data_IF_029414735210
#
_entry.id   IF_029414735210
#
_cell.length_a   1.000
_cell.length_b   1.000
_cell.length_c   1.000
_cell.angle_alpha   90.00
_cell.angle_beta   90.00
_cell.angle_gamma   90.00
#
_symmetry.space_group_name_H-M   'P 1'
#
loop_
_entity.id
_entity.type
_entity.pdbx_description
1 polymer ?
#
# COMPACT_ATOMS: atom_id res chain seq x y z
N UNK A 1 -12.48 29.08 -3.36
CA UNK A 1 -12.00 28.06 -4.62
C UNK A 1 -11.49 26.68 -3.43
N UNK A 2 -12.05 25.81 -3.70
CA UNK A 2 -11.88 24.36 -3.28
C UNK A 2 -11.84 23.43 -4.21
N UNK A 3 -11.04 22.78 -4.21
CA UNK A 3 -10.40 21.49 -5.37
C UNK A 3 -10.11 20.11 -4.20
N UNK A 4 -10.28 19.23 -4.64
CA UNK A 4 -9.47 17.51 -3.78
C UNK A 4 -10.60 17.69 -2.56
N UNK A 5 -9.59 17.13 -1.69
CA UNK A 5 -9.37 16.60 -0.01
C UNK A 5 -8.88 17.68 0.60
N UNK A 6 -9.41 18.49 1.68
CA UNK A 6 -8.35 19.17 2.46
C UNK A 6 -8.41 19.00 3.79
N UNK A 7 -7.92 18.61 4.67
CA UNK A 7 -7.77 18.32 6.24
C UNK A 7 -7.71 20.11 7.10
N UNK A 8 -8.56 19.75 7.71
CA UNK A 8 -8.86 21.08 8.73
C UNK A 8 -8.08 20.93 10.07
N UNK A 9 -8.11 19.68 10.63
CA UNK A 9 -7.85 19.25 12.43
C UNK A 9 -7.01 18.46 12.11
N UNK A 10 -6.76 18.09 13.99
CA UNK A 10 -5.56 17.74 13.89
C UNK A 10 -4.40 17.39 13.53
N UNK A 11 -3.16 16.64 14.42
CA UNK A 11 -2.21 16.74 14.07
C UNK A 11 -1.21 16.66 12.54
N UNK A 12 -2.07 15.81 11.65
CA UNK A 12 -1.80 15.83 10.17
C UNK A 12 -2.28 17.10 9.41
N UNK A 13 -2.72 18.49 9.84
CA UNK A 13 -2.78 19.30 9.38
C UNK A 13 -1.70 20.27 9.32
N UNK A 14 -0.60 19.98 10.40
CA UNK A 14 0.82 20.30 10.63
C UNK A 14 1.53 19.81 9.38
N UNK A 15 1.38 18.50 9.57
CA UNK A 15 2.36 18.15 7.98
C UNK A 15 2.29 18.05 7.22
N UNK A 16 0.98 18.08 6.61
CA UNK A 16 -0.17 18.16 5.29
C UNK A 16 0.01 18.94 4.63
N UNK A 17 -0.76 20.15 5.55
CA UNK A 17 -1.35 21.38 5.00
C UNK A 17 -0.18 22.80 5.26
N UNK A 18 0.78 22.66 3.95
CA UNK A 18 1.15 24.07 3.79
C UNK A 18 -0.12 25.10 3.43
N UNK A 19 0.42 26.40 4.35
CA UNK A 19 -0.23 28.18 4.15
C UNK A 19 0.68 29.24 4.07
N UNK A 20 0.07 29.63 3.14
CA UNK A 20 0.87 30.93 2.81
C UNK A 20 -0.12 32.34 2.24
N UNK A 21 0.05 33.01 2.99
CA UNK A 21 -0.88 34.69 2.89
C UNK A 21 0.07 35.63 2.47
N UNK A 22 -0.39 36.35 1.38
CA UNK A 22 0.10 37.64 0.81
C UNK A 22 -0.94 38.43 0.56
N UNK A 23 -0.44 39.26 0.56
CA UNK A 23 -0.91 40.93 0.37
C UNK A 23 -1.10 41.31 -0.79
N UNK A 24 -1.32 41.67 -2.19
CA UNK A 24 -1.53 42.72 -3.05
C UNK A 24 -2.20 43.43 -3.37
N UNK A 25 -1.06 44.82 -3.63
CA UNK A 25 -1.93 46.26 -3.15
C UNK A 25 -2.52 46.78 -4.98
N UNK A 26 -3.31 46.90 -4.73
CA UNK A 26 -4.20 47.60 -5.99
C UNK A 26 -4.65 48.35 -5.86
N UNK A 27 -4.68 49.76 -6.90
CA UNK A 27 -5.32 50.86 -7.25
C UNK A 27 -6.42 51.09 -6.30
N UNK A 28 -7.76 50.61 -5.97
CA UNK A 28 -8.87 50.52 -5.31
C UNK A 28 -8.79 49.78 -3.75
N UNK A 29 -7.54 49.28 -3.55
CA UNK A 29 -7.29 48.66 -1.99
C UNK A 29 -6.27 47.97 -1.69
N UNK A 30 -6.04 46.93 -0.64
CA UNK A 30 -5.50 45.67 -0.60
C UNK A 30 -6.19 44.17 -0.31
N UNK A 31 -5.70 43.67 -1.19
CA UNK A 31 -6.55 42.14 -1.51
C UNK A 31 -5.56 41.43 -0.85
N UNK A 32 -6.32 40.69 0.03
CA UNK A 32 -5.36 39.34 0.85
C UNK A 32 -5.72 38.18 0.02
N UNK A 33 -4.76 37.40 -0.38
CA UNK A 33 -4.62 36.26 -0.93
C UNK A 33 -3.82 35.10 0.38
N UNK A 34 -4.90 34.30 0.38
CA UNK A 34 -4.41 32.73 0.94
C UNK A 34 -4.77 31.86 0.69
N UNK A 35 -3.71 31.02 0.23
CA UNK A 35 -3.74 29.47 -0.30
C UNK A 35 -2.84 28.73 1.00
N UNK A 36 -4.13 27.20 0.80
CA UNK A 36 -3.88 26.11 1.28
C UNK A 36 -3.42 25.21 0.12
N UNK A 37 -2.58 24.43 0.39
CA UNK A 37 -1.88 23.14 -0.59
C UNK A 37 -2.03 21.80 0.50
N UNK A 38 -2.19 21.05 0.33
CA UNK A 38 -2.47 19.44 1.20
C UNK A 38 -1.81 18.86 0.07
N UNK A 39 -0.07 18.08 0.90
CA UNK A 39 0.90 17.29 0.12
C UNK A 39 0.30 16.65 -0.19
N UNK A 40 1.18 15.14 -0.84
CA UNK A 40 0.55 14.30 -1.33
C UNK A 40 1.65 13.11 -0.07
N UNK A 41 1.03 12.09 0.26
CA UNK A 41 2.18 11.42 0.99
C UNK A 41 2.88 10.49 0.18
N UNK A 42 4.48 10.77 0.38
CA UNK A 42 5.72 10.35 -0.17
C UNK A 42 6.26 9.25 1.04
N UNK A 43 6.42 7.73 0.66
CA UNK A 43 7.04 7.14 1.31
C UNK A 43 8.67 7.45 1.23
N UNK A 44 9.22 7.98 0.47
CA UNK A 44 10.39 8.68 0.03
C UNK A 44 10.87 10.31 0.93
N UNK A 45 9.77 11.08 1.24
CA UNK A 45 9.54 12.33 2.18
C UNK A 45 10.43 13.09 1.51
N UNK A 46 10.23 13.31 -0.14
CA UNK A 46 10.93 14.28 -0.66
C UNK A 46 10.09 16.12 -0.45
N UNK A 47 8.74 15.03 -0.99
CA UNK A 47 7.52 16.10 -1.31
C UNK A 47 6.54 16.49 -0.50
N UNK A 48 6.25 15.49 0.69
CA UNK A 48 5.65 15.27 1.73
C UNK A 48 5.90 14.38 2.83
N UNK A 49 5.16 14.31 3.95
CA UNK A 49 5.21 13.36 5.11
C UNK A 49 5.46 12.08 4.83
N UNK A 50 6.80 11.16 5.30
CA UNK A 50 6.42 9.68 5.11
C UNK A 50 5.20 9.10 6.32
N UNK A 51 4.59 9.66 6.84
CA UNK A 51 3.72 9.18 8.04
C UNK A 51 2.79 9.14 7.17
N UNK A 52 1.75 7.96 6.50
CA UNK A 52 0.65 7.92 6.25
C UNK A 52 -0.50 8.62 7.05
N UNK A 53 -1.82 9.28 6.78
CA UNK A 53 -2.75 9.96 7.35
C UNK A 53 -3.05 8.62 8.35
N UNK A 54 -3.62 9.03 9.26
CA UNK A 54 -4.05 8.05 10.85
C UNK A 54 -5.46 7.26 10.39
N UNK A 55 -5.83 7.38 9.30
CA UNK A 55 -7.10 6.78 9.03
C UNK A 55 -6.90 6.25 7.49
N UNK A 56 -6.34 6.24 7.04
CA UNK A 56 -5.63 5.21 5.51
C UNK A 56 -4.70 4.22 5.90
N UNK A 57 -5.52 3.05 5.89
CA UNK A 57 -5.02 1.59 6.21
C UNK A 57 -5.08 1.37 5.10
N UNK A 58 -3.83 0.38 4.72
CA UNK A 58 -3.22 -0.31 3.51
C UNK A 58 -3.82 -2.08 4.14
N UNK A 59 -4.58 -2.35 3.49
CA UNK A 59 -5.18 -4.08 3.24
C UNK A 59 -4.28 -4.80 2.09
N UNK A 60 -2.96 -5.19 2.80
CA UNK A 60 -2.56 -6.14 1.67
C UNK A 60 -3.14 -7.48 1.64
N UNK A 61 -3.42 -7.71 -0.02
CA UNK A 61 -4.02 -8.96 -0.53
C UNK A 61 -2.87 -10.14 0.25
N UNK A 62 -3.57 -11.26 0.71
CA UNK A 62 -3.32 -12.59 1.29
C UNK A 62 -2.02 -12.87 0.46
N UNK A 63 -1.23 -13.73 1.21
CA UNK A 63 -0.22 -14.61 0.30
C UNK A 63 -1.10 -16.05 -0.01
N UNK A 64 -1.03 -16.25 -1.30
CA UNK A 64 -1.54 -17.78 -1.98
C UNK A 64 -0.72 -18.63 -1.15
N UNK A 65 -1.55 -19.12 -0.20
CA UNK A 65 -0.84 -20.30 0.66
C UNK A 65 -0.94 -21.32 -0.01
N UNK A 66 0.09 -22.51 -0.78
CA UNK A 66 -0.10 -23.59 -1.39
C UNK A 66 -1.42 -24.33 -0.13
N UNK A 67 -2.56 -24.83 -1.09
CA UNK A 67 -3.51 -25.83 -0.20
C UNK A 67 -2.70 -26.99 0.38
N UNK A 68 -2.57 -26.97 2.06
CA UNK A 68 -2.17 -27.82 2.55
C UNK A 68 -3.16 -28.60 2.61
N UNK A 69 -3.46 -29.57 1.48
CA UNK A 69 -4.75 -30.07 1.48
C UNK A 69 -4.31 -31.38 2.60
N UNK A 70 -5.18 -31.55 3.79
CA UNK A 70 -5.67 -32.16 4.57
C UNK A 70 -5.87 -33.95 4.04
N UNK A 71 -4.66 -34.13 3.66
CA UNK A 71 -4.71 -35.63 3.56
C UNK A 71 -3.54 -36.35 3.36
N UNK A 72 -2.29 -37.16 4.37
CA UNK A 72 -1.71 -37.81 4.17
C UNK A 72 -2.16 -38.67 3.36
N UNK A 73 -1.61 -38.89 2.01
CA UNK A 73 -1.84 -39.99 0.97
C UNK A 73 -0.18 -40.13 0.44
N UNK A 74 0.88 -39.95 0.59
CA UNK A 74 1.75 -40.58 0.65
C UNK A 74 2.51 -41.49 0.57
N UNK A 75 1.27 -42.43 0.36
CA UNK A 75 1.75 -43.73 -0.11
C UNK A 75 0.93 -44.63 -1.57
N UNK A 76 1.05 -44.17 -2.52
CA UNK A 76 0.69 -44.47 -4.02
C UNK A 76 1.75 -44.29 -4.97
N UNK A 77 2.89 -43.41 -4.86
CA UNK A 77 4.00 -43.37 -5.78
C UNK A 77 5.36 -44.40 -5.20
N UNK A 78 5.31 -45.17 -4.26
CA UNK A 78 6.47 -46.03 -4.48
C UNK A 78 6.03 -47.80 -3.87
N UNK A 79 4.87 -47.89 -4.56
CA UNK A 79 4.22 -49.40 -4.69
C UNK A 79 4.52 -50.38 -5.83
N UNK A 80 4.74 -49.07 -7.19
CA UNK A 80 4.87 -49.59 -8.33
C UNK A 80 6.24 -49.71 -8.81
N UNK A 81 7.43 -49.29 -8.55
CA UNK A 81 8.76 -49.57 -8.82
C UNK A 81 9.66 -50.46 -8.48
N UNK A 82 8.82 -51.37 -7.32
CA UNK A 82 9.41 -53.03 -7.02
C UNK A 82 8.87 -53.96 -7.61
N UNK A 83 7.73 -54.04 -8.41
CA UNK A 83 7.82 -54.93 -9.38
C UNK A 83 7.63 -55.51 -10.42
N UNK A 84 8.36 -54.54 -11.22
CA UNK A 84 9.20 -54.94 -12.63
C UNK A 84 10.24 -55.33 -13.05
N UNK A 85 11.34 -55.54 -11.97
CA UNK A 85 12.35 -56.22 -11.89
C UNK A 85 12.66 -57.49 -11.53
N UNK A 86 11.50 -58.25 -11.55
CA UNK A 86 11.90 -59.96 -11.15
C UNK A 86 11.10 -60.53 -12.31
N UNK A 87 11.20 -60.44 -13.52
CA UNK A 87 11.06 -61.16 -14.46
C UNK A 87 11.44 -61.36 -15.66
N UNK A 88 13.21 -61.08 -15.05
CA UNK A 88 14.60 -61.23 -16.15
C UNK A 88 15.13 -63.03 -15.82
N UNK A 89 14.49 -63.89 -16.47
CA UNK A 89 15.65 -64.80 -17.31
C UNK A 89 16.50 -65.85 -15.92
N UNK A 90 16.95 -67.23 -15.98
CA UNK A 90 16.74 -67.51 -17.19
C UNK A 90 16.18 -68.86 -17.12
N UNK A 91 16.06 -69.93 -18.39
CA UNK A 91 16.04 -71.27 -18.93
C UNK A 91 16.91 -71.40 -19.93
#
# INVERSE_FOLDING_TARGET
FVDGLMIHSGEPTNDYVETAVRHVLLRQGVLGIKVKIMLPCDPNGKLGPKRPLPDHVSIMEPKKEPKKDAAGLDYAEKAAGDKAAALSAPA
#
